data_IF_903864733239
#
_entry.id   IF_903864733239
#
_cell.length_a   1.000
_cell.length_b   1.000
_cell.length_c   1.000
_cell.angle_alpha   90.00
_cell.angle_beta   90.00
_cell.angle_gamma   90.00
#
_symmetry.space_group_name_H-M   'P 1'
#
loop_
_entity.id
_entity.type
_entity.pdbx_description
1 polymer ?
#
# COMPACT_ATOMS: atom_id res chain seq x y z
N UNK A 1 8.55 -22.07 13.32
CA UNK A 1 8.26 -20.49 14.28
C UNK A 1 8.07 -19.40 13.46
N UNK A 2 6.91 -18.70 13.13
CA UNK A 2 7.19 -17.34 11.96
C UNK A 2 7.25 -16.29 12.80
N UNK A 3 7.88 -15.09 12.64
CA UNK A 3 8.18 -13.96 12.89
C UNK A 3 6.86 -12.94 12.62
N UNK A 4 6.14 -12.46 13.24
CA UNK A 4 5.19 -11.76 12.78
C UNK A 4 5.68 -9.97 12.18
N UNK A 5 5.36 -10.04 10.70
CA UNK A 5 5.98 -8.53 9.92
C UNK A 5 5.22 -7.55 9.88
N UNK A 6 3.63 -7.77 10.71
CA UNK A 6 3.34 -6.64 11.15
C UNK A 6 2.63 -6.10 12.19
N UNK A 7 3.40 -6.36 13.56
CA UNK A 7 2.49 -6.22 14.89
C UNK A 7 1.90 -5.47 15.33
N UNK A 8 2.34 -3.98 14.51
CA UNK A 8 1.11 -2.89 15.36
C UNK A 8 0.00 -2.69 14.34
N UNK A 9 -0.45 -3.63 13.19
CA UNK A 9 -1.32 -3.67 11.93
C UNK A 9 -2.60 -4.83 12.40
N UNK A 10 -3.54 -3.82 12.59
CA UNK A 10 -4.88 -4.76 12.80
C UNK A 10 -5.21 -5.15 11.21
N UNK A 11 -4.89 -6.13 10.65
CA UNK A 11 -5.25 -6.71 9.32
C UNK A 11 -6.92 -7.95 9.31
N UNK A 12 -7.45 -7.62 10.47
CA UNK A 12 -8.48 -8.29 10.72
C UNK A 12 -9.98 -7.93 9.63
N UNK A 13 -10.14 -8.98 9.01
CA UNK A 13 -11.45 -8.53 7.99
C UNK A 13 -12.19 -7.73 8.19
N UNK A 14 -12.36 -6.39 7.74
CA UNK A 14 -12.35 -6.47 6.17
C UNK A 14 -11.28 -5.62 5.94
N UNK A 15 -10.24 -5.76 6.66
CA UNK A 15 -8.80 -5.19 6.18
C UNK A 15 -7.74 -6.48 5.03
N UNK A 16 -7.12 -6.17 4.93
CA UNK A 16 -6.41 -6.86 3.54
C UNK A 16 -4.70 -6.31 4.26
N UNK A 17 -3.88 -7.23 3.35
CA UNK A 17 -2.47 -6.85 2.85
C UNK A 17 -1.83 -7.58 1.51
N UNK A 18 -1.48 -7.00 0.88
CA UNK A 18 -0.93 -6.99 -0.64
C UNK A 18 0.79 -6.83 -0.90
N UNK A 19 1.02 -7.96 -1.49
CA UNK A 19 2.44 -8.04 -2.00
C UNK A 19 2.93 -7.17 -3.07
N UNK A 20 3.32 -6.47 -3.39
CA UNK A 20 3.98 -6.16 -4.54
C UNK A 20 5.34 -6.36 -4.79
N UNK A 21 5.89 -7.38 -5.25
CA UNK A 21 7.61 -7.91 -5.49
C UNK A 21 7.69 -6.88 -6.64
N UNK A 22 7.13 -6.39 -7.54
CA UNK A 22 7.81 -5.71 -8.34
C UNK A 22 7.95 -4.14 -7.97
N UNK A 23 7.30 -3.48 -7.36
CA UNK A 23 7.76 -2.31 -6.75
C UNK A 23 8.21 -2.29 -5.50
N UNK A 24 8.53 -3.97 -4.94
CA UNK A 24 9.10 -4.03 -3.57
C UNK A 24 8.49 -2.98 -2.50
N UNK A 25 6.98 -3.43 -2.72
CA UNK A 25 6.31 -2.79 -1.39
C UNK A 25 5.28 -4.10 -1.13
N UNK A 26 5.16 -3.43 0.51
CA UNK A 26 3.83 -4.27 0.96
C UNK A 26 2.59 -3.05 1.07
N UNK A 27 1.27 -3.26 0.77
CA UNK A 27 0.11 -2.09 0.93
C UNK A 27 -1.07 -3.49 2.16
N UNK A 28 -0.83 -2.39 3.18
CA UNK A 28 -1.84 -3.20 4.19
C UNK A 28 -2.74 -1.79 4.41
N UNK A 29 -3.97 -2.52 4.82
CA UNK A 29 -5.47 -1.74 4.87
C UNK A 29 -6.06 -2.60 6.19
N UNK A 30 -6.22 -0.89 7.15
CA UNK A 30 -6.60 -1.50 8.62
C UNK A 30 -8.51 -0.94 8.33
N UNK A 31 -9.55 -2.11 8.33
CA UNK A 31 -10.70 -1.53 8.41
C UNK A 31 -10.95 -0.70 9.23
N UNK A 32 -10.45 -0.69 10.90
CA UNK A 32 -11.20 -0.54 12.24
C UNK A 32 -9.99 0.91 12.12
N UNK A 33 -9.33 1.38 11.51
CA UNK A 33 -9.06 2.76 11.45
C UNK A 33 -8.99 3.80 10.39
N UNK A 34 -9.80 2.31 9.17
CA UNK A 34 -10.02 3.35 7.86
C UNK A 34 -8.11 3.93 7.52
N UNK A 35 -7.37 2.99 7.12
CA UNK A 35 -5.75 3.47 6.77
C UNK A 35 -5.56 2.59 6.58
N UNK A 36 -4.76 3.14 5.49
CA UNK A 36 -3.85 2.64 3.84
C UNK A 36 -2.43 2.96 4.46
N UNK A 37 -1.62 1.78 5.00
CA UNK A 37 -0.10 1.81 4.81
C UNK A 37 0.91 0.74 4.30
N UNK A 38 1.75 1.86 3.36
CA UNK A 38 2.85 0.94 2.72
C UNK A 38 4.12 1.58 3.36
N UNK A 39 5.04 -0.76 3.31
CA UNK A 39 6.11 -0.46 3.62
C UNK A 39 6.70 -1.25 2.50
N UNK A 40 8.15 -1.04 2.75
CA UNK A 40 9.64 -1.52 1.77
C UNK A 40 9.27 -3.15 2.07
N UNK A 41 9.44 -4.03 1.05
CA UNK A 41 9.01 -5.20 1.10
C UNK A 41 10.41 -6.01 1.39
N UNK A 42 11.85 -5.41 1.52
CA UNK A 42 13.01 -5.59 1.58
C UNK A 42 12.77 -5.84 3.22
N UNK A 43 12.61 -4.99 4.09
CA UNK A 43 12.75 -4.73 5.39
C UNK A 43 11.45 -4.63 6.11
N UNK A 44 10.48 -4.48 5.84
CA UNK A 44 9.28 -4.49 6.21
C UNK A 44 9.38 -3.03 6.99
N UNK A 45 9.67 -1.95 6.98
CA UNK A 45 9.64 -0.67 7.58
C UNK A 45 8.92 -0.53 6.67
N UNK A 46 7.95 1.26 7.93
CA UNK A 46 6.98 1.74 7.01
C UNK A 46 7.52 2.89 6.64
N UNK A 47 6.75 2.84 5.20
CA UNK A 47 6.85 4.16 4.53
C UNK A 47 6.09 5.66 4.37
N UNK A 48 5.19 5.10 4.30
CA UNK A 48 3.90 6.47 4.95
C UNK A 48 2.56 5.42 4.38
N UNK A 49 1.79 6.38 5.09
CA UNK A 49 0.16 5.89 5.66
C UNK A 49 -0.78 7.26 4.08
N UNK A 50 -2.18 6.55 4.04
CA UNK A 50 -2.95 7.45 3.49
C UNK A 50 -4.14 6.95 3.98
N UNK A 51 -4.50 8.20 4.77
CA UNK A 51 -5.45 8.36 6.16
C UNK A 51 -6.94 8.61 5.52
N UNK A 52 -7.38 8.55 4.47
CA UNK A 52 -8.46 9.28 3.72
C UNK A 52 -9.78 7.92 3.37
N UNK A 53 -10.66 8.28 4.13
CA UNK A 53 -11.68 7.37 4.27
C UNK A 53 -12.68 7.41 3.24
N UNK A 54 -12.21 8.24 1.85
CA UNK A 54 -13.30 8.11 0.59
C UNK A 54 -12.23 7.77 -0.21
N UNK A 55 -11.05 7.02 -0.18
CA UNK A 55 -10.16 5.79 -0.86
C UNK A 55 -11.25 4.75 -1.37
N UNK A 56 -11.67 4.51 -2.25
CA UNK A 56 -11.97 3.49 -2.41
C UNK A 56 -11.28 1.89 -3.36
N UNK A 57 -9.93 2.80 -3.38
CA UNK A 57 -9.32 1.42 -4.28
C UNK A 57 -8.07 2.18 -4.30
N UNK A 58 -6.63 1.61 -4.62
CA UNK A 58 -5.45 2.04 -4.51
C UNK A 58 -4.71 0.76 -5.43
N UNK A 59 -4.23 1.62 -6.26
CA UNK A 59 -3.48 0.64 -7.46
C UNK A 59 -1.96 1.07 -7.51
N UNK A 60 -1.03 0.18 -7.36
CA UNK A 60 0.45 0.62 -7.27
C UNK A 60 1.05 0.23 -9.17
N UNK A 61 1.20 1.44 -9.59
CA UNK A 61 1.57 1.29 -10.96
C UNK A 61 2.99 1.63 -11.29
N UNK A 62 3.73 0.44 -11.99
CA UNK A 62 5.08 0.99 -12.77
C UNK A 62 5.22 1.76 -13.98
N UNK A 63 5.85 3.05 -13.46
CA UNK A 63 5.87 3.90 -14.61
C UNK A 63 6.93 3.58 -15.03
N UNK A 64 7.18 3.42 -16.24
CA UNK A 64 8.65 3.05 -17.18
C UNK A 64 8.92 4.38 -18.07
N UNK A 65 9.90 5.41 -17.49
CA UNK A 65 9.71 6.54 -18.13
C UNK A 65 10.97 6.24 -19.53
N UNK A 66 10.91 6.52 -20.77
CA UNK A 66 11.76 6.33 -21.33
C UNK A 66 12.99 7.04 -21.79
N UNK A 67 12.68 8.50 -20.95
CA UNK A 67 14.26 8.80 -20.58
C UNK A 67 15.22 8.66 -19.77
N UNK A 68 14.45 8.12 -19.00
CA UNK A 68 15.51 8.26 -17.30
C UNK A 68 16.40 6.49 -17.41
N UNK A 69 15.91 5.58 -17.83
CA UNK A 69 15.94 4.19 -17.70
C UNK A 69 15.88 3.43 -16.45
N UNK A 70 14.98 4.22 -15.56
CA UNK A 70 14.48 3.86 -14.52
C UNK A 70 13.05 3.54 -13.94
N UNK A 71 12.73 2.69 -13.65
CA UNK A 71 11.48 2.38 -13.61
C UNK A 71 11.00 3.10 -12.52
N UNK A 72 9.50 3.72 -12.17
CA UNK A 72 9.70 4.38 -10.43
C UNK A 72 8.21 3.93 -10.40
N UNK A 73 7.41 3.67 -9.34
CA UNK A 73 6.46 3.16 -8.73
C UNK A 73 5.15 4.37 -8.31
N UNK A 74 4.40 4.68 -8.75
CA UNK A 74 3.94 5.35 -8.45
C UNK A 74 1.75 4.65 -7.74
N UNK A 75 1.70 5.48 -6.75
CA UNK A 75 0.27 4.91 -6.50
C UNK A 75 -0.47 5.87 -6.55
N UNK A 76 -1.54 5.48 -7.03
CA UNK A 76 -2.78 6.09 -7.44
C UNK A 76 -4.01 5.58 -6.42
N UNK A 77 -4.25 6.45 -5.75
CA UNK A 77 -5.69 6.62 -5.18
C UNK A 77 -7.01 7.59 -6.32
N UNK A 78 -7.96 6.01 -6.17
CA UNK A 78 -9.13 6.72 -6.81
C UNK A 78 -10.19 7.10 -5.95
N UNK A 79 -11.12 8.39 -5.63
CA UNK A 79 -11.85 8.76 -5.06
C UNK A 79 -12.92 8.89 -5.80
N UNK A 80 -14.16 8.52 -5.20
CA UNK A 80 -15.46 8.63 -6.28
C UNK A 80 -16.10 9.89 -5.55
N UNK A 81 -16.05 11.12 -6.21
CA UNK A 81 -17.28 12.16 -5.98
C UNK A 81 -18.77 11.39 -5.91
N UNK A 82 -19.26 11.22 -4.73
CA UNK A 82 -20.55 10.86 -4.54
C UNK A 82 -21.48 12.07 -4.91
N UNK A 83 -22.12 12.47 -6.19
CA UNK A 83 -23.20 12.67 -6.51
C UNK A 83 -24.69 12.25 -6.15
#
# INVERSE_FOLDING_TARGET
>A
SGFPLFQSESLKWPGFVEFDDVNGKVLTFSAHDSIHKVFDLKNYKFLYSISDKNVQEIKIRIVQSLQEKRSTATILATILDRR
#
